data_IF_719908966650
#
_entry.id   IF_719908966650
#
_cell.length_a   1.000
_cell.length_b   1.000
_cell.length_c   1.000
_cell.angle_alpha   90.00
_cell.angle_beta   90.00
_cell.angle_gamma   90.00
#
_symmetry.space_group_name_H-M   'P 1'
#
loop_
_entity.id
_entity.type
_entity.pdbx_description
1 polymer ?
#
# COMPACT_ATOMS: atom_id res chain seq x y z
N UNK A 1 -20.28 39.95 -61.24
CA UNK A 1 -20.66 38.62 -61.05
C UNK A 1 -22.07 37.99 -61.88
N UNK A 2 -21.62 37.29 -62.57
CA UNK A 2 -23.10 36.33 -62.80
C UNK A 2 -23.96 35.83 -61.82
N UNK A 3 -25.13 36.58 -62.18
CA UNK A 3 -26.25 35.76 -61.28
C UNK A 3 -26.97 34.76 -62.31
N UNK A 4 -26.66 33.75 -61.68
CA UNK A 4 -27.51 32.23 -62.11
C UNK A 4 -28.74 31.80 -61.28
N UNK A 5 -29.73 32.26 -61.57
CA UNK A 5 -30.69 32.06 -61.48
C UNK A 5 -31.31 30.53 -60.96
N UNK A 6 -30.70 29.51 -61.90
CA UNK A 6 -30.89 28.55 -61.15
C UNK A 6 -29.91 27.59 -60.47
N UNK A 7 -28.88 28.31 -60.13
CA UNK A 7 -28.00 27.86 -59.29
C UNK A 7 -27.22 29.44 -58.25
N UNK A 8 -28.13 29.33 -56.54
CA UNK A 8 -27.89 29.92 -55.40
C UNK A 8 -26.66 29.94 -54.83
N UNK A 9 -25.64 30.60 -55.24
CA UNK A 9 -24.57 30.41 -54.92
C UNK A 9 -24.43 31.00 -53.40
N UNK A 10 -25.20 31.94 -53.05
CA UNK A 10 -25.39 32.39 -51.61
C UNK A 10 -25.87 32.28 -50.75
N UNK A 11 -27.21 31.23 -51.05
CA UNK A 11 -27.95 30.25 -50.43
C UNK A 11 -26.74 29.22 -50.12
N UNK A 12 -26.03 28.73 -51.15
CA UNK A 12 -25.22 27.13 -50.46
C UNK A 12 -24.13 27.64 -49.77
N UNK A 13 -23.58 29.12 -49.42
CA UNK A 13 -22.69 29.40 -48.95
C UNK A 13 -23.28 29.56 -47.30
N UNK A 14 -24.40 30.31 -47.27
CA UNK A 14 -25.53 30.43 -46.31
C UNK A 14 -25.53 28.94 -45.42
N UNK A 15 -26.00 28.17 -46.53
CA UNK A 15 -26.31 26.76 -45.70
C UNK A 15 -24.67 26.18 -44.91
N UNK A 16 -24.02 26.33 -45.58
CA UNK A 16 -23.20 25.71 -45.30
C UNK A 16 -22.13 26.54 -43.74
N UNK A 17 -22.15 28.04 -43.60
CA UNK A 17 -22.05 28.05 -42.80
C UNK A 17 -23.26 28.13 -41.66
N UNK A 18 -24.44 27.83 -41.72
CA UNK A 18 -25.41 27.24 -40.78
C UNK A 18 -25.28 25.88 -40.37
N UNK A 19 -24.75 24.88 -41.26
CA UNK A 19 -24.55 23.87 -40.90
C UNK A 19 -22.67 23.68 -39.70
N UNK A 20 -21.83 24.81 -40.32
CA UNK A 20 -20.91 24.74 -39.36
C UNK A 20 -20.91 25.31 -37.58
N UNK A 21 -22.24 26.25 -38.44
CA UNK A 21 -22.81 26.67 -36.62
C UNK A 21 -22.98 25.70 -35.70
N UNK A 22 -24.03 25.17 -36.31
CA UNK A 22 -24.66 23.67 -35.60
C UNK A 22 -24.27 23.03 -35.31
N UNK A 23 -22.93 22.45 -36.40
CA UNK A 23 -21.95 21.18 -35.70
C UNK A 23 -21.07 22.13 -34.64
N UNK A 24 -20.71 22.93 -34.33
CA UNK A 24 -20.36 23.80 -33.53
C UNK A 24 -20.68 24.27 -32.28
N UNK A 25 -22.25 24.21 -32.11
CA UNK A 25 -22.96 24.14 -31.26
C UNK A 25 -23.19 23.10 -30.64
N UNK A 26 -23.37 21.54 -31.13
CA UNK A 26 -23.46 20.04 -30.81
C UNK A 26 -22.34 19.97 -30.22
N UNK A 27 -21.07 20.52 -30.27
CA UNK A 27 -19.64 20.40 -29.89
C UNK A 27 -19.38 21.41 -28.54
N UNK A 28 -20.06 22.45 -28.40
CA UNK A 28 -20.15 23.50 -27.41
C UNK A 28 -21.32 22.78 -26.42
N UNK A 29 -22.20 22.14 -26.70
CA UNK A 29 -23.10 21.28 -25.89
C UNK A 29 -22.40 20.31 -25.00
N UNK A 30 -22.04 19.44 -26.06
CA UNK A 30 -21.57 17.79 -25.53
C UNK A 30 -20.49 18.63 -24.27
N UNK A 31 -19.30 19.27 -24.54
CA UNK A 31 -18.34 19.71 -23.87
C UNK A 31 -18.74 20.35 -22.26
N UNK A 32 -19.77 21.20 -22.74
CA UNK A 32 -20.55 21.79 -21.24
C UNK A 32 -21.74 21.01 -20.67
N UNK A 33 -21.70 19.80 -21.69
CA UNK A 33 -22.91 18.77 -20.90
C UNK A 33 -21.60 17.52 -19.82
N UNK A 34 -20.78 17.42 -20.75
CA UNK A 34 -19.54 16.39 -19.94
C UNK A 34 -18.92 16.73 -19.03
N UNK A 35 -18.65 18.43 -19.27
CA UNK A 35 -17.30 19.10 -18.65
C UNK A 35 -16.20 18.86 -19.20
N UNK A 36 -15.84 18.51 -20.07
CA UNK A 36 -14.68 17.68 -20.53
C UNK A 36 -14.95 18.62 -22.40
N UNK A 37 -13.32 19.00 -22.00
CA UNK A 37 -12.71 19.89 -23.54
C UNK A 37 -12.76 18.22 -24.17
N UNK A 38 -11.77 17.47 -24.31
CA UNK A 38 -11.41 16.25 -24.80
C UNK A 38 -12.55 14.99 -24.79
N UNK A 39 -13.81 14.60 -24.86
CA UNK A 39 -14.49 13.84 -25.05
C UNK A 39 -14.30 12.61 -26.10
N UNK A 40 -13.50 12.47 -27.19
CA UNK A 40 -13.40 11.01 -27.77
C UNK A 40 -12.11 11.51 -28.40
N UNK A 41 -11.75 10.24 -29.24
CA UNK A 41 -10.12 10.22 -29.80
C UNK A 41 -10.15 11.57 -30.81
N UNK A 42 -11.45 11.53 -31.52
CA UNK A 42 -11.55 12.53 -32.69
C UNK A 42 -11.34 14.04 -32.18
N UNK A 43 -11.41 14.85 -31.13
CA UNK A 43 -10.79 15.69 -30.26
C UNK A 43 -9.58 16.10 -30.46
N UNK A 44 -8.74 15.31 -29.79
CA UNK A 44 -7.62 14.95 -29.57
C UNK A 44 -6.78 13.61 -29.13
N UNK A 45 -6.67 12.82 -29.92
CA UNK A 45 -6.28 11.61 -29.81
C UNK A 45 -4.98 11.99 -28.85
N UNK A 46 -4.37 12.34 -28.54
CA UNK A 46 -2.71 12.23 -27.83
C UNK A 46 -2.95 12.68 -27.01
N UNK A 47 -4.46 13.35 -26.18
CA UNK A 47 -4.64 14.04 -24.98
C UNK A 47 -4.70 13.22 -24.60
N UNK A 48 -6.21 12.59 -24.93
CA UNK A 48 -6.61 11.96 -24.58
C UNK A 48 -5.82 10.11 -24.10
N UNK A 49 -5.14 9.87 -24.91
CA UNK A 49 -4.24 8.55 -24.44
C UNK A 49 -3.18 9.00 -23.21
N UNK A 50 -2.89 10.28 -22.79
CA UNK A 50 -2.14 10.77 -21.93
C UNK A 50 -2.92 10.69 -20.64
N UNK A 51 -4.05 11.33 -21.26
CA UNK A 51 -4.83 10.99 -19.75
C UNK A 51 -5.28 9.68 -19.52
N UNK A 52 -5.29 8.93 -20.12
CA UNK A 52 -5.96 7.78 -19.73
C UNK A 52 -4.58 6.98 -19.52
N UNK A 53 -3.28 6.54 -19.66
CA UNK A 53 -2.25 6.71 -18.84
C UNK A 53 -2.40 7.50 -17.68
N UNK A 54 -2.36 8.94 -17.44
CA UNK A 54 -2.75 9.42 -15.73
C UNK A 54 -3.66 8.77 -14.84
N UNK A 55 -4.78 8.70 -15.80
CA UNK A 55 -6.10 7.74 -14.85
C UNK A 55 -5.51 6.75 -14.53
N UNK A 56 -5.37 6.10 -15.53
CA UNK A 56 -4.82 4.44 -14.88
C UNK A 56 -3.37 4.56 -13.78
N UNK A 57 -2.23 5.65 -13.49
CA UNK A 57 -1.64 5.27 -12.26
C UNK A 57 -2.15 6.25 -11.48
N UNK A 58 -2.97 7.13 -11.33
CA UNK A 58 -4.19 7.42 -10.20
C UNK A 58 -4.96 6.32 -9.62
N UNK A 59 -5.49 5.49 -10.15
CA UNK A 59 -6.01 4.38 -10.05
C UNK A 59 -4.90 3.76 -9.60
N UNK A 60 -4.03 2.93 -9.83
CA UNK A 60 -3.03 2.48 -9.29
C UNK A 60 -2.59 2.51 -7.90
N UNK A 61 -1.83 4.11 -7.73
CA UNK A 61 -1.70 4.99 -6.72
C UNK A 61 -2.58 4.91 -5.89
N UNK A 62 -3.77 4.86 -5.63
CA UNK A 62 -4.94 4.90 -5.17
C UNK A 62 -4.76 3.30 -3.92
N UNK A 63 -4.70 2.32 -5.26
CA UNK A 63 -3.90 0.97 -4.65
C UNK A 63 -3.05 0.75 -3.80
N UNK A 64 -2.33 1.29 -3.95
CA UNK A 64 -1.28 1.06 -3.50
C UNK A 64 -0.98 2.19 -2.18
N UNK A 65 -1.55 3.30 -1.97
CA UNK A 65 -1.75 3.67 -0.81
C UNK A 65 -2.85 2.94 0.06
N UNK A 66 -3.48 2.21 -0.17
CA UNK A 66 -4.22 1.18 0.44
C UNK A 66 -3.64 0.12 1.08
N UNK A 67 -2.49 -0.42 0.04
CA UNK A 67 -1.65 -1.75 -0.28
C UNK A 67 -0.55 -1.66 0.99
N UNK A 68 0.46 0.20 1.32
CA UNK A 68 0.81 0.64 2.30
C UNK A 68 -0.05 0.69 4.23
N UNK A 69 -1.23 0.99 3.93
CA UNK A 69 -2.50 1.11 5.28
C UNK A 69 -2.31 -0.22 5.52
N UNK A 70 -2.55 -1.41 4.61
CA UNK A 70 -2.39 -2.93 5.24
C UNK A 70 -1.01 -2.96 5.43
N UNK A 71 0.10 -2.67 5.08
CA UNK A 71 1.40 -3.23 5.63
C UNK A 71 1.74 -2.20 6.85
N UNK A 72 0.77 -0.96 6.91
CA UNK A 72 1.16 -0.62 8.50
C UNK A 72 0.91 -1.35 8.86
N UNK A 73 -1.02 -1.73 8.86
CA UNK A 73 -1.74 -2.84 10.33
C UNK A 73 -0.59 -4.19 10.58
N UNK A 74 -0.23 -5.16 9.61
CA UNK A 74 0.60 -6.03 9.86
C UNK A 74 1.86 -5.58 10.79
N UNK A 75 2.62 -4.38 10.22
CA UNK A 75 3.16 -4.26 10.87
C UNK A 75 3.24 -3.56 12.78
N UNK A 76 2.03 -3.06 13.10
CA UNK A 76 1.38 -2.96 14.09
C UNK A 76 0.93 -3.89 14.99
N UNK A 77 0.58 -5.08 14.20
CA UNK A 77 0.00 -6.43 14.51
C UNK A 77 1.09 -7.24 15.19
N UNK A 78 2.37 -7.08 14.33
CA UNK A 78 3.66 -7.95 14.68
C UNK A 78 4.01 -6.97 15.77
N UNK A 79 4.36 -5.74 15.83
CA UNK A 79 4.94 -5.00 17.45
C UNK A 79 3.81 -5.06 18.10
N UNK A 80 2.77 -5.34 17.93
CA UNK A 80 1.60 -5.62 19.49
C UNK A 80 2.20 -7.07 19.99
N UNK A 81 2.49 -7.67 19.34
CA UNK A 81 2.42 -9.29 19.53
C UNK A 81 4.16 -9.40 20.27
N UNK A 82 5.40 -8.77 19.67
CA UNK A 82 6.72 -8.36 19.93
C UNK A 82 6.96 -7.89 21.70
N UNK A 83 5.91 -6.87 21.71
CA UNK A 83 5.77 -6.12 22.71
C UNK A 83 5.06 -6.88 24.32
N UNK A 84 4.45 -7.85 23.81
CA UNK A 84 3.80 -9.02 24.98
C UNK A 84 4.99 -10.39 24.94
N UNK A 85 6.25 -10.52 24.04
CA UNK A 85 6.68 -11.59 23.87
C UNK A 85 8.17 -10.98 25.01
N UNK A 86 8.61 -9.37 24.65
CA UNK A 86 8.94 -8.78 25.41
C UNK A 86 8.31 -8.80 27.06
N UNK A 87 8.02 -8.19 27.45
CA UNK A 87 6.73 -8.15 28.52
C UNK A 87 6.90 -9.78 29.44
N UNK A 88 6.69 -10.80 28.64
CA UNK A 88 7.32 -12.03 29.37
C UNK A 88 8.25 -12.53 29.48
N UNK A 89 9.12 -11.96 28.72
CA UNK A 89 10.99 -12.45 28.75
C UNK A 89 11.18 -11.33 29.58
N UNK A 90 11.09 -10.13 30.16
CA UNK A 90 11.37 -9.78 31.48
C UNK A 90 10.51 -9.95 32.73
N UNK A 91 9.89 -10.06 32.50
CA UNK A 91 9.23 -11.31 33.85
C UNK A 91 10.36 -12.81 33.83
N UNK A 92 10.29 -13.43 32.70
CA UNK A 92 11.22 -14.05 32.91
C UNK A 92 12.85 -13.84 33.38
N UNK A 93 13.21 -12.96 32.81
CA UNK A 93 14.32 -12.65 33.89
C UNK A 93 14.47 -12.21 35.33
N UNK A 94 13.23 -11.66 35.41
CA UNK A 94 13.07 -11.54 37.14
C UNK A 94 13.41 -12.58 37.76
N UNK A 95 11.78 -13.42 37.41
CA UNK A 95 12.04 -15.06 37.99
C UNK A 95 13.75 -15.80 37.67
N UNK A 96 14.83 -15.69 37.03
CA UNK A 96 15.91 -16.19 36.68
C UNK A 96 16.67 -15.43 37.94
N UNK A 97 16.71 -14.23 37.87
CA UNK A 97 17.39 -13.14 38.97
C UNK A 97 17.37 -13.76 40.41
N UNK A 98 15.59 -13.60 40.62
CA UNK A 98 15.08 -14.20 42.19
C UNK A 98 15.56 -16.13 42.73
N UNK A 99 15.69 -17.13 41.73
CA UNK A 99 16.23 -18.06 41.55
C UNK A 99 17.31 -18.22 41.68
N UNK A 100 18.73 -17.49 41.01
CA UNK A 100 19.69 -17.48 41.80
C UNK A 100 20.13 -17.11 43.12
N UNK A 101 19.07 -16.57 43.68
CA UNK A 101 19.58 -15.58 45.03
C UNK A 101 19.69 -17.43 45.74
N UNK A 102 20.85 -16.90 46.64
CA UNK A 102 21.34 -18.25 47.68
C UNK A 102 20.47 -18.54 49.09
N UNK A 103 19.58 -17.93 49.33
CA UNK A 103 18.19 -17.73 50.12
C UNK A 103 17.34 -18.78 49.31
N UNK A 104 17.25 -19.17 48.71
CA UNK A 104 15.94 -20.31 47.90
C UNK A 104 16.77 -21.37 48.01
N UNK A 105 16.00 -22.44 48.35
CA UNK A 105 16.03 -24.05 48.81
C UNK A 105 15.40 -24.71 47.77
N UNK A 106 15.87 -25.92 47.40
CA UNK A 106 15.35 -26.49 45.84
C UNK A 106 13.90 -26.29 45.39
N UNK A 107 13.24 -26.81 46.55
CA UNK A 107 11.59 -26.46 46.23
C UNK A 107 11.10 -25.22 45.78
N UNK A 108 11.96 -23.85 46.14
CA UNK A 108 10.99 -22.79 46.10
C UNK A 108 12.19 -22.34 44.50
N UNK A 109 12.77 -23.12 44.17
CA UNK A 109 13.21 -23.13 42.74
C UNK A 109 12.51 -23.60 41.86
N UNK A 110 12.24 -24.94 42.40
CA UNK A 110 11.22 -25.63 42.00
C UNK A 110 9.86 -24.82 41.71
N UNK A 111 9.25 -24.17 42.55
CA UNK A 111 8.10 -23.27 42.51
C UNK A 111 8.15 -22.28 40.86
N UNK A 112 9.24 -21.32 41.66
CA UNK A 112 9.74 -20.44 40.25
C UNK A 112 9.64 -21.19 39.03
N UNK A 113 10.48 -22.31 38.63
CA UNK A 113 10.48 -23.00 37.53
C UNK A 113 8.92 -23.30 36.93
N UNK A 114 8.08 -23.43 37.71
CA UNK A 114 6.97 -23.49 37.65
C UNK A 114 6.25 -22.23 36.53
N UNK A 115 6.20 -21.24 37.07
CA UNK A 115 5.73 -19.91 36.44
C UNK A 115 6.54 -19.29 35.36
N UNK A 116 7.84 -19.46 35.39
CA UNK A 116 8.56 -19.81 34.46
C UNK A 116 8.25 -20.46 33.06
N UNK A 117 8.12 -22.11 33.44
CA UNK A 117 7.85 -22.63 32.18
C UNK A 117 5.92 -22.51 31.26
N UNK A 118 5.50 -21.78 32.36
CA UNK A 118 4.48 -21.18 31.68
C UNK A 118 4.64 -20.25 30.76
N UNK A 119 5.16 -19.05 31.25
CA UNK A 119 5.73 -17.79 30.00
C UNK A 119 6.44 -18.55 29.94
N UNK A 120 6.94 -19.47 29.37
CA UNK A 120 7.93 -19.69 28.13
C UNK A 120 6.63 -20.94 27.30
N UNK A 121 5.72 -21.00 27.96
CA UNK A 121 4.53 -22.09 27.05
C UNK A 121 3.83 -20.21 26.48
N UNK A 122 3.47 -19.45 26.96
CA UNK A 122 2.94 -18.38 26.02
C UNK A 122 3.66 -17.66 25.35
N UNK A 123 4.71 -17.55 25.62
CA UNK A 123 5.27 -17.06 24.33
C UNK A 123 5.34 -17.97 23.03
N UNK A 124 5.76 -19.15 23.33
CA UNK A 124 5.41 -20.07 22.42
C UNK A 124 3.94 -19.48 21.42
N UNK A 125 3.13 -19.69 22.33
CA UNK A 125 1.69 -19.24 21.94
C UNK A 125 1.25 -18.60 21.38
N UNK A 126 2.09 -17.36 21.82
CA UNK A 126 1.86 -15.73 20.95
C UNK A 126 3.06 -16.19 19.83
N UNK A 127 4.11 -16.58 19.40
CA UNK A 127 4.83 -16.72 18.40
C UNK A 127 3.96 -17.62 17.28
N UNK A 128 3.55 -18.58 17.57
CA UNK A 128 2.40 -19.54 17.14
C UNK A 128 1.09 -18.66 16.47
N UNK A 129 0.72 -18.11 17.75
CA UNK A 129 -1.19 -17.74 17.16
C UNK A 129 -1.37 -16.34 16.58
N UNK A 130 0.35 -15.47 16.55
CA UNK A 130 0.20 -14.25 16.11
C UNK A 130 -0.03 -14.49 14.51
N UNK A 131 -1.29 -14.16 13.71
CA UNK A 131 -1.32 -14.14 12.45
C UNK A 131 -2.10 -12.87 11.85
N UNK A 132 -1.97 -12.77 10.59
CA UNK A 132 -2.61 -11.63 9.90
C UNK A 132 -3.31 -12.43 8.58
N UNK A 133 -4.41 -11.78 8.50
CA UNK A 133 -5.38 -12.31 7.06
C UNK A 133 -4.87 -14.17 7.04
N UNK A 134 -5.17 -14.59 8.17
CA UNK A 134 -4.59 -16.22 7.98
C UNK A 134 -3.55 -17.08 8.42
N UNK A 135 -2.02 -15.41 7.59
CA UNK A 135 -1.30 -16.49 7.67
C UNK A 135 -0.20 -16.23 8.97
N UNK A 136 0.67 -17.01 9.71
CA UNK A 136 1.38 -16.54 10.60
C UNK A 136 2.68 -15.90 10.50
N UNK A 137 2.54 -14.85 11.73
CA UNK A 137 3.88 -13.69 11.22
C UNK A 137 4.79 -14.37 11.92
N UNK A 138 5.22 -15.03 12.51
CA UNK A 138 6.09 -15.70 13.12
C UNK A 138 6.54 -16.97 13.46
N UNK A 139 5.92 -17.49 13.04
CA UNK A 139 5.91 -19.03 12.60
C UNK A 139 7.08 -19.49 12.09
N UNK A 140 7.73 -21.29 12.19
CA UNK A 140 8.92 -21.51 11.07
C UNK A 140 8.23 -21.26 9.83
N UNK A 141 7.08 -21.43 9.28
CA UNK A 141 6.68 -21.04 8.09
C UNK A 141 6.18 -19.77 7.65
N UNK A 142 6.12 -19.09 8.63
CA UNK A 142 5.89 -17.53 8.24
C UNK A 142 6.88 -16.46 6.77
N UNK A 143 6.58 -16.19 6.02
CA UNK A 143 7.26 -15.58 4.93
C UNK A 143 8.47 -15.22 5.52
N UNK A 144 9.60 -15.73 4.88
CA UNK A 144 10.84 -14.72 5.23
C UNK A 144 10.65 -13.39 4.70
N UNK A 145 10.17 -13.01 4.16
CA UNK A 145 10.17 -11.27 3.33
C UNK A 145 8.51 -11.54 2.26
N UNK A 146 7.79 -10.32 3.24
CA UNK A 146 6.53 -10.16 2.71
C UNK A 146 7.28 -8.56 1.99
N UNK A 147 6.53 -8.83 0.43
CA UNK A 147 6.38 -7.74 -0.55
C UNK A 147 5.02 -6.74 -0.66
N UNK A 148 5.37 -5.46 -0.55
CA UNK A 148 3.73 -4.66 -0.60
C UNK A 148 4.40 -3.81 -1.56
N UNK A 149 3.43 -3.81 -2.72
CA UNK A 149 3.03 -2.96 -3.82
C UNK A 149 2.58 -1.31 -3.47
N UNK A 150 3.88 -0.72 -3.08
CA UNK A 150 3.43 0.75 -3.13
C UNK A 150 3.49 1.68 -4.26
N UNK A 151 3.31 1.45 -5.38
CA UNK A 151 3.98 2.37 -6.95
C UNK A 151 2.70 1.53 -7.51
N UNK A 152 2.56 2.58 -8.68
CA UNK A 152 1.75 2.16 -9.91
C UNK A 152 2.54 1.21 -11.25
N UNK A 153 3.55 1.18 -10.88
CA UNK A 153 4.61 0.50 -12.02
C UNK A 153 4.64 -0.93 -11.65
N UNK A 154 6.04 -1.58 -11.84
CA UNK A 154 6.32 -2.68 -11.82
C UNK A 154 7.96 -2.87 -11.29
N UNK A 155 8.21 -1.60 -11.37
CA UNK A 155 9.76 -1.62 -10.47
C UNK A 155 10.41 -2.09 -9.36
N UNK A 156 11.56 -2.90 -8.92
CA UNK A 156 11.66 -2.94 -7.59
C UNK A 156 11.31 -1.60 -6.38
N UNK A 157 11.54 -0.20 -7.07
CA UNK A 157 11.24 1.04 -6.07
C UNK A 157 9.70 0.78 -5.68
N UNK A 158 8.99 0.42 -6.68
CA UNK A 158 7.68 0.33 -6.50
C UNK A 158 6.91 -0.60 -5.02
N UNK A 159 8.01 -1.47 -4.81
CA UNK A 159 7.67 -2.63 -3.90
C UNK A 159 8.59 -1.89 -2.40
N UNK A 160 8.06 -2.13 -1.32
CA UNK A 160 8.47 -2.34 -0.08
C UNK A 160 8.56 -3.73 0.55
N UNK A 161 9.54 -4.37 0.81
CA UNK A 161 10.01 -5.57 1.57
C UNK A 161 10.25 -5.27 2.81
N UNK A 162 9.14 -5.97 3.55
CA UNK A 162 9.27 -6.23 5.20
C UNK A 162 10.03 -7.93 5.61
N UNK A 163 11.05 -7.49 6.13
CA UNK A 163 12.17 -8.73 6.61
C UNK A 163 10.82 -9.29 7.66
N UNK A 164 10.27 -10.64 7.43
CA UNK A 164 9.14 -11.45 8.46
C UNK A 164 10.76 -12.09 9.64
N UNK A 165 9.85 -11.63 10.74
CA UNK A 165 10.80 -12.29 11.87
C UNK A 165 10.45 -13.55 12.07
N UNK A 166 10.87 -14.64 11.69
CA UNK A 166 10.92 -15.90 12.24
C UNK A 166 11.11 -16.06 12.89
N UNK A 167 10.52 -16.20 13.91
CA UNK A 167 10.44 -17.12 15.72
C UNK A 167 10.81 -17.58 16.08
N UNK A 168 10.10 -18.85 15.33
CA UNK A 168 9.22 -19.83 15.66
C UNK A 168 9.98 -21.18 15.02
N UNK A 169 10.06 -22.54 15.53
CA UNK A 169 10.39 -23.80 14.44
C UNK A 169 11.60 -23.57 14.25
N UNK A 170 12.51 -23.77 15.25
CA UNK A 170 13.81 -24.54 15.09
C UNK A 170 13.56 -26.06 15.12
N UNK A 171 13.53 -26.98 13.80
CA UNK A 171 13.65 -28.38 14.15
C UNK A 171 15.21 -28.81 14.52
N UNK A 172 14.56 -29.58 15.58
CA UNK A 172 16.25 -30.05 16.01
C UNK A 172 17.31 -29.99 15.32
N UNK A 173 18.07 -29.25 15.23
CA UNK A 173 19.55 -29.29 14.79
C UNK A 173 20.17 -29.68 15.80
N UNK A 174 20.61 -30.89 15.17
CA UNK A 174 21.64 -31.76 16.10
C UNK A 174 23.04 -31.25 16.70
N UNK A 175 23.51 -31.15 17.29
CA UNK A 175 24.59 -30.57 18.48
C UNK A 175 25.55 -30.97 17.53
N UNK A 176 26.97 -30.49 16.27
CA UNK A 176 27.18 -30.85 16.04
C UNK A 176 27.79 -30.07 14.07
N UNK A 177 26.66 -29.53 13.40
CA UNK A 177 27.15 -28.87 12.91
C UNK A 177 27.09 -27.40 12.63
N UNK A 178 28.14 -26.80 13.04
CA UNK A 178 28.49 -25.58 12.87
C UNK A 178 28.58 -25.21 11.12
N UNK A 179 27.86 -25.19 10.20
CA UNK A 179 28.22 -24.95 8.67
C UNK A 179 27.22 -23.79 8.69
N UNK A 180 27.77 -22.93 8.49
CA UNK A 180 27.04 -21.38 7.76
C UNK A 180 25.66 -21.09 8.01
N UNK A 181 24.75 -21.09 8.99
CA UNK A 181 23.49 -20.38 9.03
C UNK A 181 23.52 -19.50 8.47
N UNK A 182 22.19 -19.10 7.77
CA UNK A 182 21.59 -17.65 7.37
C UNK A 182 21.19 -16.95 8.65
N UNK A 183 21.41 -15.86 9.03
CA UNK A 183 20.76 -14.62 10.38
C UNK A 183 19.39 -15.86 10.57
N UNK A 184 18.68 -15.78 9.78
CA UNK A 184 17.56 -16.24 10.38
C UNK A 184 17.21 -17.76 10.80
N UNK A 185 18.51 -18.19 10.73
CA UNK A 185 18.35 -19.67 11.41
C UNK A 185 18.97 -19.40 12.85
N UNK A 186 19.93 -18.66 13.63
CA UNK A 186 20.21 -18.15 14.53
C UNK A 186 19.33 -17.53 15.46
N UNK A 187 18.41 -16.79 14.44
CA UNK A 187 17.25 -15.77 15.30
C UNK A 187 16.38 -16.86 15.84
N UNK A 188 16.18 -18.20 15.41
CA UNK A 188 15.21 -19.23 15.09
C UNK A 188 15.53 -20.46 16.30
N UNK A 189 17.08 -20.40 16.31
CA UNK A 189 17.68 -21.21 17.72
C UNK A 189 17.41 -20.58 18.93
N UNK A 190 17.86 -19.40 19.06
CA UNK A 190 17.58 -18.23 20.23
C UNK A 190 16.06 -18.82 20.86
N UNK A 191 15.22 -18.07 19.86
CA UNK A 191 13.67 -18.61 20.69
C UNK A 191 13.63 -19.97 20.68
N UNK A 192 14.06 -20.57 20.02
CA UNK A 192 13.66 -21.82 20.35
C UNK A 192 14.24 -22.94 21.45
N UNK A 193 15.64 -21.98 22.10
CA UNK A 193 15.92 -22.03 23.61
C UNK A 193 15.32 -21.57 24.44
N UNK A 194 15.12 -20.29 24.21
CA UNK A 194 13.98 -19.57 25.13
C UNK A 194 12.43 -20.55 25.16
N UNK A 195 11.95 -20.90 24.20
CA UNK A 195 10.78 -21.19 24.37
C UNK A 195 10.20 -22.94 24.86
N UNK A 196 11.80 -23.46 24.32
CA UNK A 196 12.13 -25.25 24.67
C UNK A 196 11.90 -25.26 26.18
N UNK A 197 10.99 -26.77 26.34
CA UNK A 197 11.67 -27.10 27.72
C UNK A 197 12.96 -27.65 27.95
N UNK A 198 13.61 -27.49 29.17
CA UNK A 198 14.74 -27.77 29.20
C UNK A 198 15.02 -29.65 28.87
N UNK A 199 15.92 -30.37 28.07
CA UNK A 199 15.79 -31.32 27.96
C UNK A 199 17.09 -31.94 28.49
N UNK A 200 17.99 -30.91 29.06
CA UNK A 200 19.49 -31.81 29.53
C UNK A 200 20.44 -30.86 28.18
N UNK A 201 20.55 -30.73 26.85
CA UNK A 201 20.82 -30.10 26.33
C UNK A 201 20.04 -28.80 25.40
N UNK A 202 19.21 -27.99 25.58
CA UNK A 202 18.57 -27.19 24.65
C UNK A 202 17.37 -26.86 26.11
N UNK A 203 17.09 -25.24 25.80
CA UNK A 203 15.97 -24.77 26.61
C UNK A 203 16.65 -24.20 27.60
N UNK A 204 15.66 -23.69 28.00
CA UNK A 204 16.71 -22.61 29.37
C UNK A 204 15.77 -22.97 31.16
N UNK A 205 16.12 -22.98 32.12
CA UNK A 205 15.93 -23.67 32.86
C UNK A 205 16.62 -22.70 34.77
N UNK A 206 15.48 -22.43 35.30
CA UNK A 206 16.25 -21.87 36.29
C UNK A 206 15.69 -22.20 37.74
N UNK A 207 15.32 -23.69 37.82
CA UNK A 207 15.49 -24.47 38.88
C UNK A 207 15.13 -25.45 38.53
N UNK A 208 15.61 -26.69 39.36
CA UNK A 208 15.23 -28.29 39.01
C UNK A 208 16.32 -29.55 39.01
N UNK A 209 15.92 -30.13 39.12
CA UNK A 209 17.11 -31.62 39.36
C UNK A 209 17.96 -31.59 37.87
N UNK A 210 18.75 -31.19 37.63
CA UNK A 210 19.76 -31.53 36.59
C UNK A 210 19.36 -32.74 35.86
N UNK A 211 19.08 -32.87 34.61
CA UNK A 211 18.51 -34.71 33.96
C UNK A 211 19.64 -35.34 33.86
N UNK A 212 19.70 -36.56 34.34
CA UNK A 212 20.92 -37.92 34.91
C UNK A 212 21.84 -37.05 34.13
N UNK A 213 23.22 -36.65 34.46
CA UNK A 213 24.43 -36.89 33.81
C UNK A 213 25.18 -35.16 33.43
N UNK A 214 24.09 -34.07 34.02
CA UNK A 214 24.56 -32.52 34.50
C UNK A 214 24.86 -32.03 35.57
N UNK A 215 26.08 -32.35 35.82
CA UNK A 215 26.42 -31.34 37.20
C UNK A 215 26.54 -30.21 37.24
N UNK A 216 25.44 -29.22 36.71
CA UNK A 216 25.45 -28.01 36.77
C UNK A 216 24.57 -27.35 37.97
N UNK A 217 25.03 -26.57 38.83
CA UNK A 217 23.85 -26.62 40.18
C UNK A 217 22.86 -25.51 39.37
N UNK A 218 21.69 -25.34 39.69
CA UNK A 218 20.63 -24.28 39.59
C UNK A 218 20.88 -22.69 40.00
N UNK A 219 21.83 -22.65 40.45
CA UNK A 219 22.42 -20.80 40.25
C UNK A 219 22.98 -21.00 38.85
N UNK A 220 23.94 -21.58 38.46
CA UNK A 220 24.68 -21.47 37.11
C UNK A 220 23.59 -21.60 36.04
N UNK A 221 22.61 -22.53 36.41
CA UNK A 221 21.49 -22.28 35.34
C UNK A 221 20.92 -21.42 35.17
N UNK A 222 20.64 -20.53 36.17
CA UNK A 222 19.36 -19.10 36.04
C UNK A 222 20.83 -18.45 35.56
N UNK A 223 21.91 -18.40 35.39
CA UNK A 223 23.18 -17.37 34.91
C UNK A 223 23.00 -17.52 33.95
N UNK A 224 22.93 -18.80 33.02
CA UNK A 224 23.01 -19.02 31.77
C UNK A 224 21.65 -18.46 30.84
N UNK A 225 20.06 -18.82 31.67
CA UNK A 225 19.19 -18.38 31.44
C UNK A 225 19.15 -16.79 31.53
N UNK A 226 20.03 -16.07 32.24
CA UNK A 226 19.63 -15.00 31.86
C UNK A 226 20.30 -14.28 30.74
N UNK A 227 21.18 -14.73 30.83
CA UNK A 227 22.00 -14.45 28.93
C UNK A 227 21.81 -14.71 28.13
N UNK A 228 20.75 -15.79 27.80
CA UNK A 228 19.81 -16.23 26.97
C UNK A 228 18.09 -15.19 26.45
N UNK A 229 17.78 -14.86 27.53
CA UNK A 229 17.02 -13.85 27.87
C UNK A 229 17.18 -12.81 27.57
N UNK A 230 18.34 -11.91 27.82
CA UNK A 230 19.17 -10.40 27.54
C UNK A 230 19.43 -10.77 25.61
N UNK A 231 19.51 -11.90 25.35
CA UNK A 231 20.27 -11.70 24.13
C UNK A 231 18.66 -11.87 23.25
N UNK A 232 17.61 -12.53 23.76
CA UNK A 232 16.08 -12.85 23.30
C UNK A 232 15.94 -10.77 23.08
N UNK A 233 15.63 -10.95 24.49
CA UNK A 233 15.28 -9.15 24.57
C UNK A 233 16.09 -8.47 23.41
N UNK A 234 17.36 -8.67 23.46
CA UNK A 234 17.98 -7.77 22.43
C UNK A 234 17.20 -7.98 20.64
N UNK A 235 17.03 -8.92 20.83
CA UNK A 235 16.51 -9.85 19.32
C UNK A 235 15.44 -9.24 19.14
N UNK A 236 14.17 -9.12 19.97
CA UNK A 236 13.19 -8.40 20.27
C UNK A 236 12.82 -7.33 19.85
N UNK A 237 13.79 -6.50 20.56
CA UNK A 237 14.28 -4.72 20.49
C UNK A 237 14.00 -5.03 19.21
N UNK A 238 15.65 -5.34 18.59
CA UNK A 238 15.94 -5.51 17.30
C UNK A 238 14.44 -5.14 16.55
N UNK A 239 13.91 -6.09 16.07
CA UNK A 239 12.60 -6.56 15.14
C UNK A 239 11.48 -5.33 15.52
N UNK A 240 11.45 -5.38 16.56
CA UNK A 240 10.64 -4.36 17.16
C UNK A 240 11.38 -2.41 15.86
N UNK A 241 12.51 -2.29 16.46
CA UNK A 241 12.69 -1.55 15.66
C UNK A 241 12.85 -1.57 14.02
N UNK A 242 12.88 -2.13 13.39
CA UNK A 242 12.90 -2.68 12.29
C UNK A 242 11.22 -2.67 11.77
N UNK A 243 10.32 -2.82 12.14
CA UNK A 243 8.73 -3.08 12.47
C UNK A 243 8.70 -1.22 12.53
N UNK A 244 8.92 -0.66 13.77
CA UNK A 244 8.90 0.52 13.26
C UNK A 244 9.50 2.02 12.65
N UNK A 245 10.67 1.50 11.77
CA UNK A 245 11.19 2.29 11.02
C UNK A 245 10.78 1.60 9.74
N UNK A 246 9.84 0.10 9.36
CA UNK A 246 9.07 -0.04 8.35
C UNK A 246 8.08 1.06 8.68
N UNK A 247 7.24 1.15 9.20
CA UNK A 247 6.26 2.16 9.47
C UNK A 247 6.41 3.74 8.89
N UNK A 248 7.26 3.86 9.63
CA UNK A 248 7.58 5.51 9.27
C UNK A 248 8.06 5.60 8.05
N UNK A 249 8.09 4.43 7.31
CA UNK A 249 8.71 4.56 5.57
C UNK A 249 7.50 4.20 5.02
N UNK A 250 6.61 3.39 5.07
CA UNK A 250 5.05 3.57 4.58
C UNK A 250 4.24 4.76 4.63
N UNK A 251 4.00 5.08 5.75
CA UNK A 251 3.99 7.05 6.31
C UNK A 251 4.37 8.05 5.10
N UNK A 252 5.44 7.69 5.52
CA UNK A 252 6.18 8.58 4.01
C UNK A 252 5.98 8.41 2.78
N UNK A 253 6.00 7.08 2.13
CA UNK A 253 5.27 7.03 1.16
C UNK A 253 3.75 6.91 0.88
N UNK A 254 3.03 6.61 1.57
CA UNK A 254 1.64 7.02 1.52
C UNK A 254 1.61 8.74 1.27
N UNK A 255 1.86 9.42 2.07
CA UNK A 255 2.15 11.18 1.64
C UNK A 255 3.01 11.45 1.04
N UNK A 256 4.09 10.63 -0.04
CA UNK A 256 4.41 10.85 -1.59
C UNK A 256 3.19 10.55 -2.66
N UNK A 257 2.87 9.43 -2.20
CA UNK A 257 1.78 9.03 -3.15
C UNK A 257 0.58 10.04 -2.96
N UNK A 258 0.23 10.52 -2.42
CA UNK A 258 -1.27 11.77 -2.00
C UNK A 258 -1.05 12.93 -2.95
N UNK A 259 0.23 13.53 -2.66
CA UNK A 259 1.11 14.77 -3.81
C UNK A 259 0.84 13.88 -5.17
N UNK A 260 1.51 12.80 -5.66
CA UNK A 260 1.29 13.02 -6.72
C UNK A 260 0.17 12.54 -7.46
N UNK A 261 -0.83 11.88 -7.04
CA UNK A 261 -1.95 11.46 -7.03
C UNK A 261 -3.12 13.47 -7.20
N UNK A 262 -2.42 14.08 -6.43
CA UNK A 262 -3.12 15.75 -7.20
C UNK A 262 -2.90 15.98 -7.81
N UNK A 263 -0.56 16.06 -8.31
CA UNK A 263 -0.57 16.52 -9.20
C UNK A 263 -0.64 16.16 -10.70
N UNK A 264 -1.04 14.44 -10.37
CA UNK A 264 -1.11 13.85 -11.96
C UNK A 264 -2.88 14.52 -11.96
N UNK A 265 -3.62 14.32 -10.94
CA UNK A 265 -5.53 14.81 -11.27
C UNK A 265 -5.28 16.13 -12.53
N UNK A 266 -4.87 16.88 -11.07
CA UNK A 266 -4.90 18.48 -11.78
C UNK A 266 -4.31 18.27 -13.18
N UNK A 267 -2.98 17.41 -13.70
CA UNK A 267 -2.15 17.68 -15.06
C UNK A 267 -3.47 16.95 -15.47
N UNK A 268 -4.07 15.85 -15.48
CA UNK A 268 -5.71 15.52 -16.04
C UNK A 268 -6.51 16.44 -16.40
N UNK A 269 -6.66 16.89 -15.11
CA UNK A 269 -7.64 18.17 -15.59
C UNK A 269 -7.47 19.21 -16.70
N UNK A 270 -5.73 19.74 -16.66
CA UNK A 270 -5.87 20.56 -17.60
C UNK A 270 -6.01 20.09 -19.45
N UNK A 271 -6.00 18.91 -19.07
CA UNK A 271 -6.01 18.17 -20.41
C UNK A 271 -7.31 18.04 -21.18
N UNK A 272 -8.26 17.52 -19.82
CA UNK A 272 -9.54 16.79 -20.19
C UNK A 272 -11.03 18.04 -20.00
N UNK A 273 -10.08 18.50 -18.98
CA UNK A 273 -11.89 19.70 -18.48
C UNK A 273 -11.86 20.81 -19.02
N UNK A 274 -13.15 21.38 -19.42
CA UNK A 274 -13.39 22.00 -19.88
C UNK A 274 -13.43 24.01 -19.23
N UNK A 275 -13.08 24.69 -19.89
CA UNK A 275 -13.03 25.97 -19.13
C UNK A 275 -15.08 26.32 -19.68
N UNK A 276 -15.43 25.98 -18.50
CA UNK A 276 -17.16 26.52 -18.47
C UNK A 276 -17.17 27.93 -19.04
N UNK A 277 -16.34 29.22 -18.48
CA UNK A 277 -16.81 30.48 -19.11
C UNK A 277 -16.22 30.44 -20.94
N UNK A 278 -15.11 29.99 -21.10
CA UNK A 278 -14.96 30.19 -22.76
C UNK A 278 -16.12 29.00 -23.27
N UNK A 279 -16.57 28.12 -23.32
CA UNK A 279 -17.66 27.20 -23.74
C UNK A 279 -18.93 27.43 -23.35
N UNK A 280 -19.35 28.44 -22.57
CA UNK A 280 -20.60 28.98 -22.51
C UNK A 280 -20.77 30.53 -23.44
N UNK A 281 -19.37 31.16 -24.02
CA UNK A 281 -19.33 32.39 -25.13
C UNK A 281 -19.43 31.33 -26.05
N UNK A 282 -18.70 30.11 -26.26
CA UNK A 282 -18.44 29.27 -27.58
C UNK A 282 -20.04 28.93 -27.92
N UNK A 283 -21.01 28.74 -27.07
CA UNK A 283 -22.53 28.33 -26.95
C UNK A 283 -23.11 29.55 -27.29
N UNK A 284 -23.26 30.38 -26.25
CA UNK A 284 -23.94 31.72 -26.75
C UNK A 284 -23.86 32.37 -28.29
N UNK A 285 -22.70 32.59 -28.83
CA UNK A 285 -21.86 32.27 -29.74
C UNK A 285 -22.40 32.09 -31.18
N UNK A 286 -22.46 30.31 -31.30
CA UNK A 286 -23.24 29.30 -32.13
C UNK A 286 -24.37 29.99 -31.83
N UNK A 287 -25.13 29.87 -30.91
CA UNK A 287 -26.60 30.21 -30.91
C UNK A 287 -27.30 31.29 -31.49
N UNK A 288 -26.33 32.65 -31.76
CA UNK A 288 -26.73 33.74 -32.31
C UNK A 288 -26.38 33.76 -33.87
N UNK A 289 -25.07 32.76 -34.25
CA UNK A 289 -24.93 32.55 -35.43
C UNK A 289 -25.73 31.25 -36.12
N UNK A 290 -26.53 31.02 -35.34
CA UNK A 290 -27.07 29.98 -36.12
C UNK A 290 -28.32 30.67 -36.19
N UNK A 291 -29.24 31.48 -35.46
CA UNK A 291 -30.14 32.62 -35.55
C UNK A 291 -29.85 32.97 -36.61
N UNK A 292 -29.15 34.28 -37.11
CA UNK A 292 -28.47 35.14 -38.11
C UNK A 292 -28.32 34.19 -38.87
N UNK A 293 -27.70 32.78 -39.22
CA UNK A 293 -27.96 32.19 -40.29
C UNK A 293 -28.88 32.03 -41.44
N UNK A 294 -30.47 31.12 -40.59
CA UNK A 294 -31.32 30.76 -40.73
C UNK A 294 -32.04 31.95 -41.02
N UNK A 295 -31.75 33.75 -40.93
CA UNK A 295 -31.97 34.51 -41.25
C UNK A 295 -31.78 34.95 -43.17
N UNK A 296 -30.44 34.69 -42.71
CA UNK A 296 -29.38 34.98 -44.25
C UNK A 296 -29.81 33.89 -45.33
N UNK A 297 -30.17 32.86 -44.86
CA UNK A 297 -31.02 31.49 -46.21
C UNK A 297 -31.91 31.99 -46.81
N UNK A 298 -33.15 32.43 -45.42
CA UNK A 298 -34.44 32.71 -46.02
C UNK A 298 -34.14 34.28 -46.90
N UNK A 299 -33.48 35.39 -46.53
CA UNK A 299 -33.35 36.48 -47.16
C UNK A 299 -32.54 35.95 -48.88
N UNK A 300 -31.69 35.22 -48.80
CA UNK A 300 -30.59 34.70 -49.82
C UNK A 300 -31.53 33.68 -51.00
N UNK A 301 -32.80 33.38 -50.56
CA UNK A 301 -33.21 32.43 -51.40
C UNK A 301 -34.70 33.42 -52.17
N UNK A 302 -34.73 34.83 -51.15
CA UNK A 302 -35.45 35.75 -51.73
C UNK A 302 -34.83 36.46 -52.94
N UNK A 303 -33.42 36.56 -52.89
CA UNK A 303 -33.04 37.32 -54.50
C UNK A 303 -33.37 36.84 -55.60
N UNK A 304 -33.25 35.69 -56.05
CA UNK A 304 -33.48 35.36 -57.88
C UNK A 304 -34.88 35.49 -57.77
N UNK A 305 -36.20 36.09 -56.91
CA UNK A 305 -37.34 36.06 -56.96
C UNK A 305 -37.67 37.63 -57.18
N UNK A 306 -36.88 38.47 -56.68
CA UNK A 306 -36.57 40.05 -57.17
C UNK A 306 -36.01 40.56 -58.51
N UNK A 307 -34.61 39.77 -58.83
CA UNK A 307 -34.37 39.42 -59.98
C UNK A 307 -35.27 39.24 -61.04
N UNK A 308 -36.11 37.77 -60.73
CA UNK A 308 -37.15 37.47 -61.80
C UNK A 308 -38.40 38.33 -61.81
N UNK A 309 -38.70 39.23 -60.98
CA UNK A 309 -39.74 40.41 -60.63
C UNK A 309 -39.54 41.80 -62.04
N UNK A 310 -37.86 41.86 -61.75
CA UNK A 310 -37.64 42.74 -62.68
C UNK A 310 -37.13 42.50 -64.43
N UNK A 311 -37.25 41.71 -64.63
CA UNK A 311 -37.27 40.88 -65.80
C UNK A 311 -38.14 41.01 -66.65
N UNK A 312 -39.84 40.79 -65.55
CA UNK A 312 -40.87 41.00 -65.93
C UNK A 312 -41.58 42.04 -66.06
#
# INVERSE_FOLDING_TARGET
MAQSVNTNIISLNAQRNLNTSQSSLATSMQRLSSGLRVNSAKDDAAGLAIAERMSAQVRGMNVAVRNANDGISLAQTAEGALSKIGDNLQRMRELAVQSRNATNNEGDRANLQKEFKELQSEIDRTIKGTKFNGEALFASNAATQLSFQVGAGTDDEDTIKISGAVLGGGTSVAAGSATSSTSASAEQDLMATVTGAWDGTRGIAIGGKAASGSSVAGADQAKDAIKVIDEALNLINDKRASFGATQNRFEAVISNLQVNIENQSAARGRIMDADFATETSNLSRAQILQQAGSAMVAQANQLPQQVLSLLR
#
